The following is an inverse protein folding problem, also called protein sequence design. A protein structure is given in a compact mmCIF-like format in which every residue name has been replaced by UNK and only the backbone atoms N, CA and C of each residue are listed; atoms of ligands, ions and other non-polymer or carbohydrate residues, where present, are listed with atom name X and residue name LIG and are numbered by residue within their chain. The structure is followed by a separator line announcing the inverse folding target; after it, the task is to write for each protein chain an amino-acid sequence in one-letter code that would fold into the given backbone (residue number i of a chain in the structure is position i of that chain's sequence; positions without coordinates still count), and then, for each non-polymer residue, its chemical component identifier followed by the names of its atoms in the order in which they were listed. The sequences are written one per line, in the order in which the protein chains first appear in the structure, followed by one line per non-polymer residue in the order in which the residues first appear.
data_IF_942151516735
#
_entry.id   IF_942151516735
#
_cell.length_a   1.000
_cell.length_b   1.000
_cell.length_c   1.000
_cell.angle_alpha   90.00
_cell.angle_beta   90.00
_cell.angle_gamma   90.00
#
_symmetry.space_group_name_H-M   'P 1'
#
loop_
_entity.id
_entity.type
_entity.pdbx_description
1 polymer ?
#
# COMPACT_ATOMS: atom_id res chain seq x y z
N UNK A 1 -52.18 -9.81 -27.59
CA UNK A 1 -50.86 -9.11 -27.65
C UNK A 1 -50.11 -10.43 -26.64
N UNK A 2 -48.52 -10.22 -26.93
CA UNK A 2 -47.74 -11.28 -25.86
C UNK A 2 -46.42 -10.58 -25.46
N UNK A 3 -45.91 -10.19 -24.19
CA UNK A 3 -44.75 -8.97 -23.69
C UNK A 3 -43.71 -10.34 -23.33
N UNK A 4 -42.71 -10.18 -23.72
CA UNK A 4 -41.91 -10.41 -23.25
C UNK A 4 -40.90 -9.42 -22.14
N UNK A 5 -40.46 -9.94 -21.33
CA UNK A 5 -39.69 -9.16 -20.27
C UNK A 5 -37.97 -9.48 -20.07
N UNK A 6 -37.13 -8.98 -20.23
CA UNK A 6 -36.08 -9.37 -20.68
C UNK A 6 -35.25 -8.84 -19.26
N UNK A 7 -34.59 -9.75 -18.17
CA UNK A 7 -33.94 -8.69 -16.86
C UNK A 7 -32.22 -8.93 -17.24
N UNK A 8 -31.63 -7.93 -17.26
CA UNK A 8 -30.20 -8.02 -17.38
C UNK A 8 -29.82 -7.59 -16.11
N UNK A 9 -29.22 -9.10 -15.37
CA UNK A 9 -29.08 -9.07 -14.09
C UNK A 9 -27.56 -8.31 -13.93
N UNK A 10 -27.49 -7.30 -12.47
CA UNK A 10 -25.96 -6.66 -12.57
C UNK A 10 -24.95 -7.64 -11.31
N UNK A 11 -25.00 -8.75 -11.68
CA UNK A 11 -24.34 -9.76 -10.90
C UNK A 11 -24.66 -9.85 -9.24
N UNK A 12 -25.48 -9.24 -8.77
CA UNK A 12 -26.01 -9.97 -7.68
C UNK A 12 -26.95 -10.55 -7.39
N UNK A 13 -27.42 -11.69 -6.31
CA UNK A 13 -28.08 -12.28 -6.43
C UNK A 13 -29.71 -12.41 -6.30
N UNK A 14 -30.15 -12.32 -7.84
CA UNK A 14 -31.69 -12.21 -8.42
C UNK A 14 -31.59 -11.18 -8.93
N UNK A 15 -33.06 -10.89 -8.85
CA UNK A 15 -33.64 -9.33 -9.59
C UNK A 15 -33.71 -8.39 -8.58
N UNK A 16 -33.28 -7.29 -9.14
CA UNK A 16 -32.74 -5.92 -8.35
C UNK A 16 -33.22 -4.71 -8.63
N UNK A 17 -33.44 -3.84 -7.90
CA UNK A 17 -33.56 -2.23 -8.49
C UNK A 17 -32.76 -1.86 -9.51
N UNK A 18 -31.23 -2.30 -9.42
CA UNK A 18 -30.00 -2.20 -10.17
C UNK A 18 -29.96 -2.45 -11.46
N UNK A 19 -30.84 -3.60 -11.80
CA UNK A 19 -31.23 -4.48 -12.71
C UNK A 19 -31.59 -3.39 -14.18
N UNK A 20 -31.12 -4.03 -15.22
CA UNK A 20 -31.65 -2.87 -16.47
C UNK A 20 -32.99 -3.52 -17.00
N UNK A 21 -33.64 -3.71 -17.59
CA UNK A 21 -35.02 -4.09 -17.61
C UNK A 21 -35.44 -3.75 -19.12
N UNK A 22 -35.35 -4.63 -19.73
CA UNK A 22 -36.19 -4.69 -21.31
C UNK A 22 -37.83 -4.83 -21.85
N UNK A 23 -38.46 -4.29 -22.18
CA UNK A 23 -39.77 -5.13 -22.66
C UNK A 23 -40.14 -4.96 -24.15
N UNK A 24 -39.86 -5.74 -24.55
CA UNK A 24 -40.94 -6.33 -26.15
C UNK A 24 -42.42 -6.90 -26.35
N UNK A 25 -43.03 -5.90 -27.08
CA UNK A 25 -44.10 -6.36 -26.66
C UNK A 25 -44.60 -6.69 -28.38
N UNK A 26 -45.14 -7.65 -28.72
CA UNK A 26 -45.54 -8.24 -29.95
C UNK A 26 -47.57 -8.13 -30.26
N UNK A 27 -47.94 -7.59 -30.78
CA UNK A 27 -49.33 -7.26 -31.14
C UNK A 27 -49.48 -7.80 -32.92
N UNK A 28 -50.30 -9.19 -32.77
CA UNK A 28 -50.55 -9.45 -34.08
C UNK A 28 -51.91 -9.08 -34.10
N UNK A 29 -52.57 -8.54 -35.16
CA UNK A 29 -53.86 -8.17 -35.92
C UNK A 29 -54.26 -8.65 -36.87
N UNK A 30 -55.61 -8.50 -36.83
CA UNK A 30 -56.36 -9.19 -38.00
C UNK A 30 -56.11 -9.12 -39.36
N UNK A 31 -55.69 -9.94 -40.27
CA UNK A 31 -55.38 -9.46 -41.80
C UNK A 31 -56.52 -8.27 -42.38
N UNK A 32 -57.58 -8.88 -42.12
CA UNK A 32 -58.70 -7.35 -42.49
C UNK A 32 -58.52 -5.79 -41.29
N UNK A 33 -57.81 -5.75 -40.57
CA UNK A 33 -57.21 -4.56 -39.62
C UNK A 33 -55.88 -3.88 -39.44
N UNK A 34 -55.09 -4.51 -40.38
CA UNK A 34 -53.96 -3.99 -40.83
C UNK A 34 -54.26 -2.90 -41.65
N UNK A 35 -53.85 -1.48 -41.13
CA UNK A 35 -53.57 -0.48 -42.20
C UNK A 35 -51.84 -0.29 -42.52
N UNK A 36 -51.71 -0.04 -43.90
CA UNK A 36 -50.18 0.41 -43.67
C UNK A 36 -50.07 1.30 -42.93
N UNK A 37 -48.87 1.07 -41.84
CA UNK A 37 -48.21 1.91 -40.79
C UNK A 37 -47.93 2.69 -41.69
N UNK A 38 -47.70 4.26 -41.19
CA UNK A 38 -46.65 5.26 -41.73
C UNK A 38 -44.95 4.96 -41.55
N UNK A 39 -44.25 5.28 -42.45
CA UNK A 39 -42.61 4.87 -42.71
C UNK A 39 -41.75 5.47 -41.09
N UNK A 40 -42.18 6.08 -39.95
CA UNK A 40 -42.22 6.42 -38.91
C UNK A 40 -42.01 5.21 -37.68
N UNK A 41 -43.38 4.75 -38.18
CA UNK A 41 -44.15 3.37 -37.16
C UNK A 41 -43.61 2.41 -37.67
N UNK A 42 -43.21 2.37 -38.59
CA UNK A 42 -42.18 1.37 -39.37
C UNK A 42 -40.42 1.16 -38.88
N UNK A 43 -40.02 2.23 -38.81
CA UNK A 43 -38.64 2.25 -37.89
C UNK A 43 -38.61 2.07 -36.36
N UNK A 44 -39.81 2.58 -35.41
CA UNK A 44 -39.71 1.99 -34.64
C UNK A 44 -40.39 0.78 -34.08
N UNK A 45 -40.41 -0.75 -35.33
CA UNK A 45 -40.79 -2.10 -35.43
C UNK A 45 -39.42 -2.88 -35.66
N UNK A 46 -38.59 -1.95 -36.38
CA UNK A 46 -37.28 -2.88 -37.07
C UNK A 46 -36.18 -2.40 -36.33
N UNK A 47 -35.91 -3.25 -34.99
CA UNK A 47 -34.62 -2.51 -34.28
C UNK A 47 -33.78 -3.74 -35.96
N UNK A 48 -33.05 -3.20 -35.95
CA UNK A 48 -31.72 -3.40 -37.46
C UNK A 48 -30.51 -4.26 -36.17
N UNK A 49 -29.93 -5.07 -36.97
CA UNK A 49 -28.32 -5.35 -36.60
C UNK A 49 -27.54 -4.70 -36.00
N UNK A 50 -27.31 -3.11 -36.67
CA UNK A 50 -26.42 -2.40 -36.50
C UNK A 50 -27.05 -1.15 -35.52
N UNK A 51 -28.24 -1.74 -34.48
CA UNK A 51 -28.38 -0.53 -33.90
C UNK A 51 -28.06 -0.86 -32.27
N UNK A 52 -27.30 -2.36 -32.26
CA UNK A 52 -27.40 -2.76 -30.98
C UNK A 52 -26.25 -2.24 -29.87
N UNK A 53 -24.99 -2.00 -31.01
CA UNK A 53 -23.77 -1.13 -30.35
C UNK A 53 -24.34 0.04 -29.81
N UNK A 54 -25.80 0.88 -29.91
CA UNK A 54 -25.98 2.07 -29.29
C UNK A 54 -27.31 1.56 -28.18
N UNK A 55 -27.48 0.34 -28.08
CA UNK A 55 -28.58 -0.02 -27.62
C UNK A 55 -27.87 -0.78 -26.04
N UNK A 56 -26.51 -1.45 -25.95
CA UNK A 56 -25.85 -2.33 -25.15
C UNK A 56 -24.65 -1.93 -24.89
N UNK A 57 -24.36 -1.00 -25.45
CA UNK A 57 -23.02 -0.52 -24.87
C UNK A 57 -23.22 0.50 -24.12
N UNK A 58 -22.88 0.01 -22.78
CA UNK A 58 -23.02 0.39 -21.46
C UNK A 58 -21.39 1.43 -21.19
N UNK A 59 -21.56 2.86 -21.96
CA UNK A 59 -20.85 3.87 -21.88
C UNK A 59 -20.13 3.76 -20.95
N UNK A 60 -18.85 3.28 -19.91
CA UNK A 60 -18.36 3.14 -19.09
C UNK A 60 -18.59 5.35 -18.45
N UNK A 61 -19.13 5.15 -17.70
CA UNK A 61 -19.25 6.28 -16.73
C UNK A 61 -17.84 7.05 -16.61
N UNK A 62 -17.61 8.37 -17.67
CA UNK A 62 -16.40 8.94 -17.42
C UNK A 62 -15.84 9.21 -16.35
N UNK A 63 -17.19 9.67 -15.37
CA UNK A 63 -16.38 10.07 -14.06
C UNK A 63 -16.18 8.97 -12.91
N UNK A 64 -16.53 7.75 -13.20
CA UNK A 64 -16.03 6.51 -12.91
C UNK A 64 -14.82 5.88 -13.43
N UNK A 65 -14.35 6.60 -14.53
CA UNK A 65 -12.81 5.98 -15.04
C UNK A 65 -11.97 6.95 -14.98
N UNK A 66 -12.26 8.22 -14.59
CA UNK A 66 -11.42 9.28 -14.14
C UNK A 66 -11.19 8.89 -12.38
N UNK A 67 -12.16 9.05 -11.90
CA UNK A 67 -11.81 8.42 -10.40
C UNK A 67 -11.25 7.46 -10.26
N UNK A 68 -11.20 5.99 -10.77
CA UNK A 68 -10.22 5.08 -10.81
C UNK A 68 -8.98 4.99 -11.27
N UNK A 69 -8.79 6.39 -12.07
CA UNK A 69 -7.49 6.80 -12.89
C UNK A 69 -7.14 7.49 -11.50
N UNK A 70 -7.77 8.53 -11.27
CA UNK A 70 -6.88 9.41 -9.58
C UNK A 70 -6.66 8.72 -8.49
N UNK A 71 -7.37 7.16 -8.12
CA UNK A 71 -6.80 6.50 -7.41
C UNK A 71 -5.58 5.68 -7.57
N UNK A 72 -5.96 5.31 -8.96
CA UNK A 72 -4.17 4.61 -8.71
C UNK A 72 -2.86 5.50 -8.89
N UNK A 73 -3.23 6.81 -9.51
CA UNK A 73 -2.52 7.65 -9.55
C UNK A 73 -1.78 8.37 -7.70
N UNK A 74 -3.31 8.40 -7.44
CA UNK A 74 -3.21 8.88 -5.55
C UNK A 74 -2.31 7.57 -5.05
N UNK A 75 -2.82 6.46 -5.35
CA UNK A 75 -1.68 5.32 -4.50
C UNK A 75 -0.56 5.27 -5.15
N UNK A 76 0.04 5.32 -6.11
CA UNK A 76 1.69 5.38 -7.09
C UNK A 76 1.90 6.54 -5.84
N UNK A 77 1.64 7.85 -5.83
CA UNK A 77 2.05 9.25 -5.09
C UNK A 77 2.14 8.74 -3.66
N UNK A 78 1.03 7.92 -3.29
CA UNK A 78 1.38 7.15 -1.73
C UNK A 78 2.82 6.87 -1.45
N UNK A 79 3.17 5.65 -2.14
CA UNK A 79 3.66 4.46 -2.00
C UNK A 79 4.92 4.77 -2.19
N UNK A 80 5.45 5.33 -3.31
CA UNK A 80 6.59 6.16 -3.86
C UNK A 80 6.55 7.25 -2.58
N UNK A 81 6.27 8.26 -2.67
CA UNK A 81 6.55 9.43 -1.41
C UNK A 81 6.65 8.58 -0.09
N UNK A 82 6.52 7.28 0.37
CA UNK A 82 6.48 6.78 1.30
C UNK A 82 7.87 6.18 1.43
N UNK A 83 8.12 5.30 0.52
CA UNK A 83 9.44 4.82 -0.03
C UNK A 83 10.63 6.09 0.04
N UNK A 84 10.69 6.96 -0.47
CA UNK A 84 11.41 8.15 -0.45
C UNK A 84 11.65 8.97 1.33
N UNK A 85 10.60 8.64 1.82
CA UNK A 85 10.21 9.79 3.27
C UNK A 85 11.22 9.10 4.13
N UNK A 86 10.94 7.63 4.25
CA UNK A 86 11.43 6.97 5.04
C UNK A 86 12.77 6.29 4.33
N UNK A 87 12.84 6.13 3.62
CA UNK A 87 14.76 6.13 3.05
C UNK A 87 15.44 7.19 3.46
N UNK A 88 15.18 8.05 3.25
CA UNK A 88 15.68 9.91 3.35
C UNK A 88 15.84 9.99 5.06
N UNK A 89 14.90 9.58 6.09
CA UNK A 89 14.86 9.96 6.59
C UNK A 89 16.04 8.96 7.77
N UNK A 90 15.85 8.03 7.36
CA UNK A 90 17.02 6.76 7.59
C UNK A 90 18.39 7.07 7.82
N UNK A 91 18.60 8.12 6.48
CA UNK A 91 19.81 8.21 6.04
C UNK A 91 20.61 9.21 6.89
N UNK A 92 19.40 10.75 6.86
CA UNK A 92 19.94 11.85 8.48
C UNK A 92 19.85 11.16 9.57
N UNK A 93 19.08 9.50 9.63
CA UNK A 93 19.25 9.28 11.21
C UNK A 93 20.56 8.58 11.44
N UNK A 94 21.19 7.79 10.45
CA UNK A 94 22.46 7.01 10.76
C UNK A 94 23.56 8.67 10.36
N UNK A 95 23.16 9.54 9.61
CA UNK A 95 23.86 11.06 9.65
C UNK A 95 24.16 11.31 11.18
N UNK A 96 22.94 11.51 11.38
CA UNK A 96 22.76 12.61 13.05
C UNK A 96 23.90 11.48 14.35
N UNK A 97 23.68 10.33 13.83
CA UNK A 97 25.01 9.45 14.98
C UNK A 97 26.27 9.25 14.41
N UNK A 98 26.15 9.53 13.19
CA UNK A 98 27.87 9.35 13.15
C UNK A 98 28.12 10.59 12.91
N UNK A 99 27.52 11.97 12.80
CA UNK A 99 27.42 13.32 13.69
C UNK A 99 28.32 13.05 15.38
N UNK A 100 27.29 12.63 15.82
CA UNK A 100 26.92 12.84 17.03
C UNK A 100 28.73 11.86 17.65
N UNK A 101 29.15 11.10 17.00
CA UNK A 101 30.27 10.43 17.20
C UNK A 101 31.46 11.63 16.79
N UNK A 102 31.75 11.59 15.77
CA UNK A 102 32.62 12.44 15.46
C UNK A 102 32.89 13.82 16.23
N UNK A 103 31.69 14.58 16.79
CA UNK A 103 31.32 15.72 17.81
C UNK A 103 32.12 15.20 19.28
N UNK A 104 31.71 14.34 20.22
CA UNK A 104 31.85 13.46 21.01
C UNK A 104 33.58 13.15 21.55
N UNK A 105 34.41 12.42 20.21
CA UNK A 105 35.58 12.42 20.07
C UNK A 105 36.32 13.60 19.70
N UNK A 106 35.89 14.39 19.24
CA UNK A 106 36.17 15.95 18.77
C UNK A 106 36.63 16.50 19.59
N UNK A 107 35.55 17.10 20.41
CA UNK A 107 35.11 18.02 21.73
C UNK A 107 34.66 17.34 22.82
N UNK A 108 34.15 16.12 22.81
CA UNK A 108 33.34 16.28 24.29
C UNK A 108 34.29 15.05 24.90
N UNK A 109 35.45 15.41 24.71
CA UNK A 109 36.68 14.70 25.84
C UNK A 109 36.65 12.78 25.56
N UNK A 110 35.80 12.79 24.88
CA UNK A 110 35.89 10.60 24.35
C UNK A 110 34.57 10.15 25.30
N UNK A 111 33.94 8.78 25.32
CA UNK A 111 33.42 8.38 25.73
C UNK A 111 33.47 8.12 27.05
N UNK A 112 32.37 8.39 27.69
CA UNK A 112 32.17 8.36 29.52
C UNK A 112 32.66 6.70 29.81
N UNK A 113 33.43 6.74 30.77
CA UNK A 113 34.32 5.23 31.31
C UNK A 113 32.71 4.83 31.77
N UNK A 114 32.58 3.13 31.78
CA UNK A 114 31.57 1.95 32.09
C UNK A 114 32.06 1.03 32.66
N UNK A 115 32.15 1.17 34.23
CA UNK A 115 32.68 -0.11 35.30
C UNK A 115 32.22 -1.36 33.93
N UNK A 116 33.37 -2.26 34.50
CA UNK A 116 33.50 -3.73 33.53
C UNK A 116 32.39 -4.78 34.43
N UNK A 117 32.28 -3.84 35.48
CA UNK A 117 31.01 -5.12 36.45
C UNK A 117 29.26 -4.93 35.73
N UNK A 118 29.35 -3.79 35.57
CA UNK A 118 28.22 -3.42 34.43
C UNK A 118 28.03 -3.73 33.05
N UNK A 119 29.27 -3.21 32.25
CA UNK A 119 29.79 -3.51 31.29
C UNK A 119 29.78 -4.86 30.59
N UNK A 120 29.85 -5.60 31.21
CA UNK A 120 29.72 -6.82 30.68
C UNK A 120 28.68 -7.76 30.87
N UNK A 121 27.80 -7.63 31.68
CA UNK A 121 26.18 -8.05 31.93
C UNK A 121 25.53 -7.34 30.82
N UNK A 122 25.72 -6.22 30.65
CA UNK A 122 25.02 -5.36 29.74
C UNK A 122 25.20 -5.00 28.39
N UNK A 123 26.46 -5.62 27.98
CA UNK A 123 26.88 -5.98 27.00
C UNK A 123 26.39 -7.06 26.38
N UNK A 124 26.33 -7.96 27.49
CA UNK A 124 25.98 -9.68 26.82
C UNK A 124 24.34 -9.37 26.21
N UNK A 125 23.66 -8.92 27.50
CA UNK A 125 21.81 -8.49 27.25
C UNK A 125 21.84 -8.20 25.99
N UNK A 126 22.27 -6.91 25.53
CA UNK A 126 22.37 -6.10 24.35
C UNK A 126 23.00 -6.94 23.18
N UNK A 127 24.01 -7.63 22.64
CA UNK A 127 24.56 -8.59 22.24
C UNK A 127 23.66 -9.74 21.68
N UNK A 128 22.88 -10.28 22.93
CA UNK A 128 21.53 -11.24 22.28
C UNK A 128 20.71 -10.99 21.85
N UNK A 129 20.11 -9.52 21.80
CA UNK A 129 18.87 -8.96 21.81
C UNK A 129 19.43 -8.22 20.26
N UNK A 130 20.29 -7.62 19.90
CA UNK A 130 20.69 -7.16 18.75
C UNK A 130 21.11 -8.75 17.61
N UNK A 131 21.85 -9.72 18.15
CA UNK A 131 21.62 -10.54 17.60
C UNK A 131 20.18 -11.27 17.17
N UNK A 132 19.57 -11.64 17.80
CA UNK A 132 17.72 -11.88 17.68
C UNK A 132 17.39 -10.82 16.89
N UNK A 133 17.76 -9.48 16.68
CA UNK A 133 16.91 -8.75 16.13
C UNK A 133 17.77 -8.98 14.67
N UNK A 134 19.14 -9.17 14.46
CA UNK A 134 19.51 -9.73 13.64
C UNK A 134 19.10 -10.80 12.47
N UNK A 135 18.66 -11.92 13.11
CA UNK A 135 18.35 -13.13 12.85
C UNK A 135 16.72 -12.74 12.03
N UNK A 136 16.14 -11.68 12.71
CA UNK A 136 14.67 -11.67 12.37
C UNK A 136 14.69 -10.22 11.03
N UNK A 137 15.75 -9.87 10.80
CA UNK A 137 16.02 -9.04 9.51
C UNK A 137 16.23 -9.71 8.56
N UNK A 138 17.23 -11.10 8.69
CA UNK A 138 17.67 -11.89 8.25
C UNK A 138 16.50 -12.50 7.15
N UNK A 139 15.50 -13.14 7.87
CA UNK A 139 14.56 -13.87 7.83
C UNK A 139 13.52 -13.45 7.44
N UNK A 140 13.11 -11.77 7.22
CA UNK A 140 12.44 -11.13 6.82
C UNK A 140 13.11 -10.67 5.35
N UNK A 141 14.18 -10.63 5.35
CA UNK A 141 14.72 -10.48 3.43
C UNK A 141 14.54 -11.73 3.05
N UNK A 142 14.70 -12.80 3.64
CA UNK A 142 14.86 -14.08 2.60
C UNK A 142 13.14 -14.43 2.59
N UNK A 143 12.54 -13.83 2.94
CA UNK A 143 11.19 -14.60 3.08
C UNK A 143 10.27 -13.40 2.52
N UNK A 144 10.70 -12.32 1.98
CA UNK A 144 10.38 -11.24 0.95
C UNK A 144 9.24 -10.21 1.44
N UNK A 145 9.54 -9.79 2.73
CA UNK A 145 8.71 -9.13 3.66
C UNK A 145 9.06 -7.94 2.90
N UNK A 146 7.47 -7.16 3.30
CA UNK A 146 7.33 -5.67 2.60
C UNK A 146 8.70 -4.39 2.81
N UNK A 147 8.57 -4.06 1.98
CA UNK A 147 10.42 -3.32 2.31
C UNK A 147 10.42 -2.31 3.77
N UNK A 148 8.85 -1.97 4.02
CA UNK A 148 9.36 -0.99 5.36
C UNK A 148 9.80 -2.07 6.49
N UNK A 149 9.47 -3.05 6.64
CA UNK A 149 9.40 -3.84 7.14
C UNK A 149 10.92 -4.09 7.73
N UNK A 150 11.29 -4.95 6.70
CA UNK A 150 12.76 -4.86 6.46
C UNK A 150 13.49 -3.68 6.80
N UNK A 151 13.26 -2.22 6.62
CA UNK A 151 14.33 -1.28 6.64
C UNK A 151 13.43 -0.69 7.89
N UNK A 152 12.69 -1.01 8.78
CA UNK A 152 12.44 -0.75 10.38
C UNK A 152 13.68 -2.18 10.88
N UNK A 153 13.19 -3.09 10.65
CA UNK A 153 14.66 -4.60 11.45
C UNK A 153 16.17 -4.17 10.87
N UNK A 154 16.04 -3.38 9.70
CA UNK A 154 17.38 -3.02 9.03
C UNK A 154 17.65 -2.22 10.55
N UNK A 155 17.05 -1.10 10.55
CA UNK A 155 17.58 0.18 11.03
C UNK A 155 17.59 -0.09 12.60
N UNK A 156 17.18 -1.07 13.05
CA UNK A 156 17.00 -1.44 14.75
C UNK A 156 18.37 -2.48 15.01
N UNK A 157 18.18 -3.17 13.75
CA UNK A 157 19.51 -3.49 13.61
C UNK A 157 20.62 -2.89 13.68
N UNK A 158 20.68 -1.75 12.86
CA UNK A 158 22.15 -1.20 13.20
C UNK A 158 21.98 -0.68 14.43
N UNK A 159 20.88 -0.37 14.89
CA UNK A 159 21.44 0.71 15.98
C UNK A 159 21.47 -0.36 17.47
N UNK A 160 20.71 -1.58 17.30
CA UNK A 160 21.48 -2.78 18.69
C UNK A 160 22.96 -2.92 18.46
N UNK A 161 23.75 -2.95 16.58
CA UNK A 161 25.22 -2.94 16.96
C UNK A 161 25.56 -1.88 17.23
N UNK A 162 25.19 -0.64 17.14
CA UNK A 162 25.71 0.80 17.62
C UNK A 162 25.90 0.83 19.14
N UNK A 163 24.68 0.32 19.63
CA UNK A 163 24.50 0.07 20.84
C UNK A 163 25.81 -0.54 21.69
N UNK A 164 25.64 -2.06 21.18
CA UNK A 164 26.84 -2.86 21.52
C UNK A 164 28.33 -2.04 21.49
N UNK A 165 28.40 -2.17 20.16
CA UNK A 165 29.70 -0.68 20.06
C UNK A 165 29.95 0.11 21.20
N UNK A 166 29.13 0.88 21.22
CA UNK A 166 29.07 1.77 22.42
C UNK A 166 29.71 1.22 23.69
N UNK A 167 28.57 0.18 24.29
CA UNK A 167 29.26 -0.18 25.41
C UNK A 167 30.48 -0.78 25.59
N UNK A 168 31.17 -1.42 24.37
CA UNK A 168 32.49 -1.74 24.22
C UNK A 168 33.70 -0.90 24.30
N UNK A 169 33.48 0.21 23.49
CA UNK A 169 33.78 1.73 23.99
C UNK A 169 33.55 2.29 25.16
N UNK A 170 32.97 2.18 25.98
CA UNK A 170 32.63 2.85 27.25
C UNK A 170 33.41 2.28 28.31
N UNK A 171 33.06 0.50 27.96
CA UNK A 171 34.56 -0.42 28.98
C UNK A 171 35.85 -0.48 28.88
N UNK A 172 36.46 0.36 27.75
CA UNK A 172 37.57 0.63 27.92
C UNK A 172 38.07 2.25 27.86
N UNK A 173 37.35 2.86 28.01
CA UNK A 173 37.74 4.00 28.56
C UNK A 173 37.96 4.26 29.56
N UNK A 174 39.16 5.74 29.73
CA UNK A 174 39.42 5.77 31.20
C UNK A 174 39.20 6.06 32.21
N UNK A 175 38.93 5.62 33.34
CA UNK A 175 37.91 5.58 34.57
C UNK A 175 38.58 7.40 34.97
N UNK A 176 37.46 8.52 35.42
CA UNK A 176 38.03 9.50 35.95
C UNK A 176 37.19 9.50 37.30
N UNK A 177 37.73 10.45 37.67
CA UNK A 177 37.92 10.45 39.56
C UNK A 177 36.48 10.75 40.25
N UNK A 178 35.33 10.96 39.11
CA UNK A 178 33.69 11.13 39.53
C UNK A 178 33.44 9.93 39.29
N UNK A 179 33.83 8.60 38.67
CA UNK A 179 33.01 7.93 38.25
C UNK A 179 33.50 6.40 39.63
N UNK A 180 34.42 6.11 40.49
CA UNK A 180 35.16 5.54 41.07
C UNK A 180 34.02 5.53 42.61
N UNK A 181 32.60 6.12 42.66
CA UNK A 181 32.07 6.14 43.97
C UNK A 181 31.11 4.87 44.02
#
# INVERSE_FOLDING_TARGET
SFSLAGNAVDGLNGANEGDNWNLLSFFISSPETMTNDDEENLVLRTISVGDFDSLFVAVEDPEALEAQRQEEIAHNFFSNGNLFYWVTLSIILVGAVVQGEFYERRFGGGPKHLDMRLAVPQGIRRGLLTLSVFLVFGWAVDDGQPWGYALVLGMLTLWGMFGVYRTIVQARAEPEHHDLV
#
